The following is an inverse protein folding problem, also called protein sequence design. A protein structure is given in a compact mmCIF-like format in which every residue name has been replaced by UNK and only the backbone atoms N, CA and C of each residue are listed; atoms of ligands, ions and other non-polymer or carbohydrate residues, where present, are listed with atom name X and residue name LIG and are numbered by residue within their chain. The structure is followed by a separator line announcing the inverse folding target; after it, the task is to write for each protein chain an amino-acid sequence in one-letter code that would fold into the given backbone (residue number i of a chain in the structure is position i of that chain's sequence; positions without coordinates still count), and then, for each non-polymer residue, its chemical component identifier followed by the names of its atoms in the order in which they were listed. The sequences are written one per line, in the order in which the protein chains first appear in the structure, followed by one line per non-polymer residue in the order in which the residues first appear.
data_IF_081973325047
#
_entry.id   IF_081973325047
#
_cell.length_a   1.000
_cell.length_b   1.000
_cell.length_c   1.000
_cell.angle_alpha   90.00
_cell.angle_beta   90.00
_cell.angle_gamma   90.00
#
_symmetry.space_group_name_H-M   'P 1'
#
loop_
_entity.id
_entity.type
_entity.pdbx_description
1 polymer ?
#
# COMPACT_ATOMS: atom_id res chain seq x y z
N UNK A 1 -25.41 -19.98 -0.95
CA UNK A 1 -23.56 -19.68 -0.96
C UNK A 1 -23.99 -19.15 -2.48
N UNK A 2 -24.06 -17.52 -2.75
CA UNK A 2 -24.16 -16.87 -4.52
C UNK A 2 -22.71 -16.92 -5.09
N UNK A 3 -22.97 -17.49 -6.53
CA UNK A 3 -22.02 -17.74 -7.11
C UNK A 3 -20.97 -16.96 -6.99
N UNK A 4 -21.44 -15.48 -6.71
CA UNK A 4 -20.92 -14.48 -7.03
C UNK A 4 -19.55 -14.68 -5.85
N UNK A 5 -20.49 -14.78 -4.10
CA UNK A 5 -18.91 -14.97 -3.48
C UNK A 5 -18.01 -16.23 -3.32
N UNK A 6 -18.10 -17.18 -3.76
CA UNK A 6 -17.79 -18.40 -4.09
C UNK A 6 -16.32 -17.68 -5.00
N UNK A 7 -16.53 -17.21 -6.44
CA UNK A 7 -15.44 -16.62 -6.97
C UNK A 7 -14.59 -15.38 -6.43
N UNK A 8 -15.56 -14.70 -5.46
CA UNK A 8 -14.80 -13.61 -4.88
C UNK A 8 -13.70 -14.09 -3.90
N UNK A 9 -14.13 -15.12 -2.89
CA UNK A 9 -13.20 -16.22 -2.46
C UNK A 9 -12.13 -16.71 -2.96
N UNK A 10 -12.54 -17.05 -3.77
CA UNK A 10 -11.14 -18.06 -4.81
C UNK A 10 -9.95 -16.46 -5.45
N UNK A 11 -10.62 -15.83 -5.41
CA UNK A 11 -9.93 -14.58 -6.27
C UNK A 11 -8.92 -13.91 -4.88
N UNK A 12 -9.35 -13.81 -3.90
CA UNK A 12 -8.71 -13.38 -2.98
C UNK A 12 -7.91 -14.36 -2.27
N UNK A 13 -8.02 -15.63 -2.26
CA UNK A 13 -7.04 -16.67 -1.99
C UNK A 13 -5.83 -16.75 -3.11
N UNK A 14 -6.06 -16.54 -4.32
CA UNK A 14 -5.35 -16.52 -5.49
C UNK A 14 -4.25 -15.36 -4.96
N UNK A 15 -5.02 -14.24 -4.64
CA UNK A 15 -4.06 -12.48 -4.73
C UNK A 15 -3.22 -13.33 -3.18
N UNK A 16 -3.30 -14.12 -2.20
CA UNK A 16 -2.78 -14.50 -1.17
C UNK A 16 -2.13 -15.39 -1.63
N UNK A 17 -2.03 -16.26 -2.19
CA UNK A 17 -0.92 -17.19 -3.01
C UNK A 17 0.43 -16.23 -4.09
N UNK A 18 -0.56 -15.42 -4.59
CA UNK A 18 0.45 -14.36 -5.57
C UNK A 18 1.77 -13.79 -4.37
N UNK A 19 0.78 -13.13 -3.08
CA UNK A 19 1.69 -11.83 -2.04
C UNK A 19 2.96 -13.00 -1.08
N UNK A 20 2.09 -14.31 -1.21
CA UNK A 20 3.25 -15.39 -0.37
C UNK A 20 4.59 -15.75 -1.80
N UNK A 21 4.41 -16.30 -2.97
CA UNK A 21 5.31 -15.92 -4.34
C UNK A 21 6.31 -14.80 -4.16
N UNK A 22 5.82 -13.64 -4.13
CA UNK A 22 6.19 -12.33 -3.97
C UNK A 22 7.25 -12.35 -2.74
N UNK A 23 6.84 -12.31 -1.48
CA UNK A 23 7.55 -12.49 -0.43
C UNK A 23 8.58 -13.18 -0.34
N UNK A 24 8.51 -14.75 -1.21
CA UNK A 24 9.56 -15.91 -1.46
C UNK A 24 10.56 -15.23 -2.24
N UNK A 25 10.01 -14.66 -3.23
CA UNK A 25 11.14 -14.58 -4.67
C UNK A 25 11.98 -13.20 -3.71
N UNK A 26 11.42 -12.16 -3.31
CA UNK A 26 11.50 -11.16 -2.95
C UNK A 26 12.99 -11.54 -1.48
N UNK A 27 12.12 -12.39 -1.19
CA UNK A 27 13.27 -12.88 0.11
C UNK A 27 14.73 -13.51 -0.43
N UNK A 28 14.53 -13.77 -1.01
CA UNK A 28 15.71 -14.59 -2.05
C UNK A 28 16.73 -13.61 -2.23
N UNK A 29 16.39 -12.73 -2.99
CA UNK A 29 16.58 -11.34 -4.02
C UNK A 29 17.56 -10.60 -3.19
N UNK A 30 16.64 -10.12 -1.96
CA UNK A 30 17.54 -9.39 -1.31
C UNK A 30 18.18 -9.96 0.36
N UNK A 31 18.20 -11.28 0.14
CA UNK A 31 19.03 -11.98 1.64
C UNK A 31 17.70 -11.14 2.87
N UNK A 32 18.31 -11.99 3.92
CA UNK A 32 17.68 -11.87 5.18
C UNK A 32 17.85 -10.89 5.76
N UNK A 33 19.11 -9.76 5.67
CA UNK A 33 19.18 -8.40 6.19
C UNK A 33 18.09 -7.56 5.34
N UNK A 34 18.15 -6.99 3.91
CA UNK A 34 17.69 -6.36 3.41
C UNK A 34 15.81 -6.98 2.98
N UNK A 35 15.16 -8.25 3.57
CA UNK A 35 14.55 -8.00 3.76
C UNK A 35 13.55 -7.86 5.14
N UNK A 36 14.69 -7.76 6.29
CA UNK A 36 13.78 -7.82 7.74
C UNK A 36 14.14 -5.86 7.29
N UNK A 37 14.90 -5.05 6.68
CA UNK A 37 14.85 -3.43 6.62
C UNK A 37 13.56 -3.43 5.86
N UNK A 38 13.51 -4.16 4.76
CA UNK A 38 12.02 -3.65 3.59
C UNK A 38 10.85 -4.18 4.62
N UNK A 39 10.90 -5.60 5.59
CA UNK A 39 10.04 -5.71 5.96
C UNK A 39 9.36 -4.24 7.30
N UNK A 40 10.34 -3.65 8.18
CA UNK A 40 10.15 -2.89 9.35
C UNK A 40 10.28 -1.57 8.67
N UNK A 41 10.13 -1.19 7.41
CA UNK A 41 10.04 -0.32 6.88
C UNK A 41 8.35 0.04 6.55
N UNK A 42 8.08 -1.45 6.28
CA UNK A 42 6.73 -1.95 5.92
C UNK A 42 5.57 -1.96 6.93
N UNK A 43 6.00 -2.31 8.30
CA UNK A 43 5.46 -2.44 9.35
C UNK A 43 4.73 -0.86 9.63
N UNK A 44 5.97 0.03 9.95
CA UNK A 44 5.89 1.50 9.79
C UNK A 44 4.26 2.34 8.96
N UNK A 45 4.62 2.11 7.98
CA UNK A 45 3.58 2.10 6.78
C UNK A 45 2.27 1.82 6.86
N UNK A 46 2.40 0.36 7.26
CA UNK A 46 0.85 -0.02 7.51
C UNK A 46 0.32 0.23 9.04
N UNK A 47 1.09 0.76 9.83
CA UNK A 47 0.57 1.29 11.04
C UNK A 47 -0.31 3.04 10.73
N UNK A 48 0.45 3.42 10.10
CA UNK A 48 -0.06 4.44 9.00
C UNK A 48 -1.45 4.54 8.36
N UNK A 49 -1.23 3.36 7.10
CA UNK A 49 -2.84 3.00 6.56
C UNK A 49 -3.60 2.34 7.46
N UNK A 50 -3.65 1.37 8.53
CA UNK A 50 -4.56 1.15 9.18
C UNK A 50 -5.18 2.32 9.78
N UNK A 51 -4.32 3.64 10.29
CA UNK A 51 -4.80 4.31 11.33
C UNK A 51 -5.87 5.33 9.99
N UNK A 52 -5.62 5.53 8.96
CA UNK A 52 -5.59 6.74 7.75
C UNK A 52 -6.78 6.19 6.79
N UNK A 53 -6.70 4.50 6.46
CA UNK A 53 -7.70 4.29 5.51
C UNK A 53 -8.33 2.79 5.45
N UNK A 54 -7.95 1.72 6.35
CA UNK A 54 -8.07 0.34 5.94
C UNK A 54 -9.72 0.41 6.49
N UNK A 55 -10.01 0.83 7.45
CA UNK A 55 -11.43 1.12 7.90
C UNK A 55 -12.91 1.65 6.76
N UNK A 56 -11.95 2.70 6.29
CA UNK A 56 -13.01 3.74 5.14
C UNK A 56 -13.80 2.82 3.72
N UNK A 57 -13.55 1.89 3.43
CA UNK A 57 -14.27 1.58 2.58
C UNK A 57 -15.73 0.30 3.27
N UNK A 58 -15.56 -0.16 4.22
CA UNK A 58 -16.51 -0.61 4.83
C UNK A 58 -17.65 0.72 5.59
N UNK A 59 -16.99 1.39 5.81
CA UNK A 59 -17.94 2.45 6.34
C UNK A 59 -18.66 2.97 5.64
N UNK A 60 -17.63 3.61 4.56
CA UNK A 60 -18.41 4.33 3.53
C UNK A 60 -19.61 3.75 2.47
N UNK A 61 -19.25 2.79 2.35
CA UNK A 61 -20.32 1.85 1.64
C UNK A 61 -21.12 1.54 2.27
N UNK A 62 -21.52 1.36 3.68
CA UNK A 62 -22.83 1.24 4.36
C UNK A 62 -23.31 2.18 4.08
N UNK A 63 -22.51 3.84 4.54
CA UNK A 63 -23.56 4.67 4.86
C UNK A 63 -23.74 5.45 2.66
N UNK A 64 -23.32 5.40 2.13
CA UNK A 64 -23.57 5.23 1.10
C UNK A 64 -24.94 4.55 0.74
N UNK A 65 -24.73 3.41 0.68
CA UNK A 65 -25.65 2.48 0.70
C UNK A 65 -27.17 2.68 1.45
N UNK A 66 -27.19 3.13 2.74
CA UNK A 66 -28.06 3.54 3.39
C UNK A 66 -29.38 4.82 3.05
N UNK A 67 -27.93 5.99 2.53
CA UNK A 67 -28.96 7.25 1.98
C UNK A 67 -29.04 6.61 0.54
N UNK A 68 -28.46 6.13 -0.28
CA UNK A 68 -29.08 5.28 -1.87
C UNK A 68 -30.19 5.02 -1.69
N UNK A 69 -30.55 3.74 -0.77
CA UNK A 69 -31.81 3.29 0.02
C UNK A 69 -33.11 4.76 0.13
N UNK A 70 -32.61 5.80 0.60
CA UNK A 70 -33.39 6.57 0.74
C UNK A 70 -34.36 8.02 0.15
N UNK A 71 -33.66 7.41 -1.43
CA UNK A 71 -33.44 8.33 -2.53
C UNK A 71 -32.78 9.87 -2.23
N UNK A 72 -31.66 9.77 -1.44
CA UNK A 72 -31.20 11.09 -1.36
C UNK A 72 -29.64 11.00 -2.16
N UNK A 73 -30.04 11.10 -3.29
CA UNK A 73 -28.64 10.82 -4.59
C UNK A 73 -27.97 11.71 -5.07
N UNK A 74 -28.39 13.31 -4.62
CA UNK A 74 -27.77 14.81 -4.39
C UNK A 74 -26.61 14.50 -3.07
N UNK A 75 -26.89 14.24 -2.32
CA UNK A 75 -26.27 13.94 -0.68
C UNK A 75 -25.21 13.15 -0.87
N UNK A 76 -25.75 11.87 -1.97
CA UNK A 76 -24.47 10.61 -2.42
C UNK A 76 -23.60 11.23 -2.81
N UNK A 77 -23.97 12.10 -3.78
CA UNK A 77 -22.94 12.42 -5.04
C UNK A 77 -22.03 13.52 -3.90
N UNK A 78 -22.56 14.72 -2.85
CA UNK A 78 -21.78 15.35 -2.11
C UNK A 78 -20.39 14.87 -1.46
N UNK A 79 -21.29 13.44 -0.72
CA UNK A 79 -20.31 12.83 0.41
C UNK A 79 -19.39 12.04 -0.39
N UNK A 80 -19.90 11.44 -1.89
CA UNK A 80 -18.98 10.82 -1.95
C UNK A 80 -17.53 11.94 -2.69
N UNK A 81 -17.54 12.99 -2.93
CA UNK A 81 -16.74 14.09 -3.38
C UNK A 81 -15.48 14.58 -2.17
N UNK A 82 -16.87 14.68 -1.16
CA UNK A 82 -16.02 15.26 0.12
C UNK A 82 -15.16 14.32 1.17
N UNK A 83 -15.57 13.04 0.87
CA UNK A 83 -15.19 11.51 1.56
C UNK A 83 -14.10 11.78 0.38
N UNK A 84 -14.14 11.53 -0.85
CA UNK A 84 -12.43 11.90 -1.53
C UNK A 84 -11.32 12.61 -1.03
N UNK A 85 -12.01 14.33 -0.96
CA UNK A 85 -11.12 15.03 -0.65
C UNK A 85 -10.49 14.93 0.87
N UNK A 86 -11.43 14.35 1.58
CA UNK A 86 -10.84 14.25 3.09
C UNK A 86 -9.92 12.81 3.48
N UNK A 87 -9.94 12.08 2.32
CA UNK A 87 -9.10 11.00 2.57
C UNK A 87 -7.91 11.52 1.53
N UNK A 88 -7.81 12.32 1.09
CA UNK A 88 -6.33 12.92 0.17
C UNK A 88 -5.83 13.81 1.24
N UNK A 89 -6.39 14.48 1.88
CA UNK A 89 -5.83 15.16 3.22
C UNK A 89 -5.38 14.52 4.13
N UNK A 90 -6.10 13.47 4.70
CA UNK A 90 -5.69 12.64 5.50
C UNK A 90 -4.69 11.60 5.07
N UNK A 91 -4.44 11.27 4.33
CA UNK A 91 -3.37 10.81 2.95
C UNK A 91 -2.26 11.61 3.55
N UNK A 92 -2.23 12.89 2.92
CA UNK A 92 -1.06 13.57 3.13
C UNK A 92 -0.64 13.79 4.40
N UNK A 93 -1.25 13.97 5.56
CA UNK A 93 -1.07 13.95 6.62
C UNK A 93 -0.51 13.11 7.17
N UNK A 94 -0.93 12.12 7.31
CA UNK A 94 -0.67 10.46 7.38
C UNK A 94 0.64 10.56 6.83
N UNK A 95 1.26 10.50 5.92
CA UNK A 95 2.07 10.51 4.50
C UNK A 95 3.68 11.70 5.58
N UNK A 96 3.21 12.34 6.00
CA UNK A 96 4.18 13.61 6.73
C UNK A 96 4.49 12.76 7.84
N UNK A 97 3.12 12.24 8.73
CA UNK A 97 3.88 11.78 9.98
C UNK A 97 4.44 10.39 9.85
N UNK A 98 4.60 9.61 8.53
CA UNK A 98 5.07 8.31 8.23
C UNK A 98 6.18 9.05 8.28
N UNK A 99 6.69 9.94 7.15
CA UNK A 99 8.12 10.46 6.67
C UNK A 99 8.78 10.74 8.37
N UNK A 100 8.48 11.49 9.06
CA UNK A 100 8.76 12.57 10.81
C UNK A 100 9.14 11.54 11.64
N UNK A 101 7.87 10.58 11.93
CA UNK A 101 8.10 9.69 12.91
C UNK A 101 8.60 8.26 12.55
N UNK A 102 9.02 7.87 10.83
CA UNK A 102 9.57 6.48 10.42
C UNK A 102 10.77 6.69 10.73
N UNK A 103 11.63 7.93 10.68
CA UNK A 103 12.84 8.34 10.61
C UNK A 103 13.45 8.13 11.85
N UNK A 104 12.68 8.91 13.02
CA UNK A 104 13.11 8.33 14.48
C UNK A 104 12.57 7.00 14.69
N UNK A 105 11.64 6.41 14.33
CA UNK A 105 11.71 4.97 14.81
C UNK A 105 12.62 4.24 13.89
N UNK A 106 12.75 4.12 12.60
CA UNK A 106 13.57 3.30 12.21
C UNK A 106 15.80 3.72 12.15
N UNK A 107 15.47 4.78 12.47
CA UNK A 107 17.20 5.11 12.87
C UNK A 107 17.63 5.32 13.95
N UNK A 108 17.08 5.79 15.31
CA UNK A 108 16.31 5.91 16.15
C UNK A 108 16.44 4.55 17.43
N UNK A 109 15.56 4.48 16.62
CA UNK A 109 15.13 3.20 17.49
C UNK A 109 15.70 1.82 17.27
N UNK A 110 15.42 1.73 16.14
CA UNK A 110 15.88 0.33 15.00
C UNK A 110 17.37 -0.34 14.74
N UNK A 111 17.55 1.28 14.90
CA UNK A 111 19.71 1.25 14.44
C UNK A 111 19.41 1.11 13.01
N UNK A 112 18.51 1.02 12.21
CA UNK A 112 18.34 0.76 10.73
C UNK A 112 19.00 1.93 10.00
N UNK A 113 20.52 1.77 9.66
CA UNK A 113 20.65 2.72 8.19
C UNK A 113 19.86 2.99 7.60
N UNK A 114 19.81 4.03 6.31
CA UNK A 114 19.02 4.55 5.68
C UNK A 114 17.61 4.27 5.54
N UNK A 115 16.84 3.38 6.75
CA UNK A 115 15.29 3.32 6.70
C UNK A 115 14.41 4.14 6.29
N UNK A 116 14.72 5.40 6.86
CA UNK A 116 14.03 6.48 6.47
C UNK A 116 13.79 6.44 5.22
N UNK A 117 14.68 6.10 4.16
CA UNK A 117 14.72 6.67 2.77
C UNK A 117 13.76 5.75 2.10
N UNK A 118 13.18 4.15 2.54
CA UNK A 118 12.69 3.29 2.05
C UNK A 118 11.25 4.45 2.53
N UNK A 119 10.89 4.48 3.50
CA UNK A 119 9.79 5.16 3.66
C UNK A 119 9.43 6.36 3.11
N UNK A 120 10.45 6.98 2.72
CA UNK A 120 9.84 8.04 2.41
C UNK A 120 9.48 7.85 0.68
N UNK A 121 10.27 6.57 -0.38
CA UNK A 121 9.66 6.20 -1.18
C UNK A 121 8.25 5.68 -1.11
N UNK A 122 8.00 5.00 -0.08
CA UNK A 122 6.57 4.71 0.54
C UNK A 122 5.25 5.59 0.86
N UNK A 123 5.75 6.89 1.18
CA UNK A 123 5.14 8.20 1.59
C UNK A 123 4.22 7.99 0.40
N UNK A 124 4.77 8.77 -0.78
CA UNK A 124 3.23 8.89 -1.67
C UNK A 124 2.49 7.65 -2.13
N UNK A 125 2.66 6.21 -2.01
CA UNK A 125 2.08 5.27 -1.86
C UNK A 125 0.50 5.15 -0.69
N UNK A 126 1.13 5.65 0.72
CA UNK A 126 0.00 6.10 1.55
C UNK A 126 -1.40 6.61 0.73
N UNK A 127 -1.16 7.95 0.06
CA UNK A 127 -1.87 8.50 -0.61
C UNK A 127 -2.55 8.05 -1.24
N UNK A 128 -1.93 7.64 -2.15
CA UNK A 128 -2.78 6.34 -3.05
C UNK A 128 -3.63 5.24 -2.37
N UNK A 129 -3.20 4.75 -1.25
CA UNK A 129 -3.90 3.96 -0.75
C UNK A 129 -4.92 4.40 0.15
N UNK A 130 -4.75 5.83 0.44
CA UNK A 130 -5.99 6.45 0.90
C UNK A 130 -7.26 6.88 -0.14
N UNK A 131 -7.04 7.28 -1.31
CA UNK A 131 -7.93 7.46 -2.20
C UNK A 131 -8.42 6.18 -3.07
N UNK A 132 -7.86 5.02 -3.13
CA UNK A 132 -8.41 3.39 -3.72
C UNK A 132 -9.21 3.21 -2.23
N UNK A 133 -8.95 3.49 -1.04
CA UNK A 133 -9.80 2.95 0.03
C UNK A 133 -11.07 3.60 -0.02
N UNK A 134 -11.34 4.87 -0.48
CA UNK A 134 -12.84 5.66 -0.88
C UNK A 134 -13.42 4.90 -2.29
N UNK A 135 -12.71 4.93 -3.04
CA UNK A 135 -13.19 4.09 -4.50
C UNK A 135 -13.57 2.86 -3.80
N UNK A 136 -13.03 2.48 -3.40
CA UNK A 136 -13.38 0.77 -3.06
C UNK A 136 -14.79 0.75 -2.31
N UNK A 137 -15.12 1.66 -1.37
CA UNK A 137 -16.13 2.08 -0.24
C UNK A 137 -17.20 2.29 -1.80
N UNK A 138 -17.42 3.54 -2.24
CA UNK A 138 -17.82 3.56 -3.56
C UNK A 138 -18.57 2.51 -4.66
N UNK A 139 -17.72 1.76 -4.71
CA UNK A 139 -18.16 0.14 -5.57
C UNK A 139 -18.49 -0.97 -4.47
N UNK A 140 -18.37 -0.73 -3.24
CA UNK A 140 -19.03 -1.42 -2.02
C UNK A 140 -20.45 -1.02 -1.98
N UNK A 141 -20.92 0.04 -2.26
CA UNK A 141 -21.79 0.61 -2.31
C UNK A 141 -23.43 0.17 -2.87
N UNK A 142 -22.54 0.28 -4.43
CA UNK A 142 -23.21 0.24 -5.65
C UNK A 142 -23.62 -1.62 -5.35
N UNK A 143 -23.11 -2.10 -4.47
CA UNK A 143 -23.13 -3.72 -4.26
C UNK A 143 -22.28 -4.70 -5.04
N UNK A 144 -21.13 -3.93 -5.89
CA UNK A 144 -20.08 -4.34 -6.40
C UNK A 144 -19.10 -4.89 -5.80
N UNK A 145 -18.63 -5.77 -5.53
CA UNK A 145 -17.71 -6.33 -4.82
C UNK A 145 -16.25 -7.00 -5.31
N UNK A 146 -16.70 -7.30 -6.68
CA UNK A 146 -15.61 -7.89 -7.89
C UNK A 146 -14.09 -7.01 -8.53
N UNK A 147 -14.73 -5.60 -7.97
CA UNK A 147 -13.45 -4.58 -8.66
C UNK A 147 -12.37 -4.72 -6.99
N UNK A 148 -12.85 -4.87 -6.35
CA UNK A 148 -12.44 -5.01 -4.45
C UNK A 148 -10.98 -6.33 -4.83
N UNK A 149 -12.01 -7.23 -5.32
CA UNK A 149 -10.95 -8.59 -5.54
C UNK A 149 -10.20 -8.57 -6.66
N UNK A 150 -10.34 -7.89 -8.13
CA UNK A 150 -9.61 -7.84 -9.53
C UNK A 150 -8.43 -7.08 -8.98
N UNK A 151 -8.78 -5.95 -8.16
CA UNK A 151 -7.62 -4.58 -7.67
C UNK A 151 -6.70 -5.27 -6.87
N UNK A 152 -6.95 -6.66 -6.32
CA UNK A 152 -6.24 -7.06 -5.16
C UNK A 152 -5.14 -7.92 -5.86
N UNK A 153 -5.35 -8.82 -7.11
CA UNK A 153 -4.74 -9.21 -7.89
C UNK A 153 -3.87 -8.53 -8.90
N UNK A 154 -4.34 -7.40 -9.32
CA UNK A 154 -3.44 -6.33 -9.90
C UNK A 154 -2.53 -6.19 -9.48
N UNK A 155 -2.93 -5.13 -8.04
CA UNK A 155 -1.76 -5.07 -7.14
C UNK A 155 -0.43 -5.95 -6.83
N UNK A 156 -0.72 -7.52 -6.96
CA UNK A 156 0.41 -8.34 -6.60
C UNK A 156 1.08 -8.62 -8.01
N UNK A 157 0.07 -8.03 -9.19
CA UNK A 157 1.40 -8.55 -10.53
C UNK A 157 2.08 -7.79 -10.59
N UNK A 158 1.83 -6.27 -10.43
CA UNK A 158 2.42 -5.34 -10.20
C UNK A 158 3.47 -4.91 -9.52
N UNK A 159 3.37 -5.31 -8.07
CA UNK A 159 4.02 -5.35 -6.83
C UNK A 159 5.59 -6.26 -7.63
N UNK A 160 5.11 -7.35 -8.11
CA UNK A 160 5.84 -8.38 -8.55
C UNK A 160 6.69 -7.64 -9.83
N UNK A 161 6.30 -7.68 -10.99
CA UNK A 161 6.41 -7.05 -12.09
C UNK A 161 7.53 -5.87 -11.98
N UNK A 162 6.98 -4.66 -11.47
CA UNK A 162 8.15 -3.20 -11.02
C UNK A 162 8.86 -3.61 -9.79
N UNK A 163 8.85 -4.81 -8.97
CA UNK A 163 9.69 -5.17 -8.14
C UNK A 163 10.88 -5.95 -8.91
N UNK A 164 10.69 -6.66 -9.41
CA UNK A 164 11.94 -7.53 -10.30
C UNK A 164 12.38 -6.41 -11.44
N UNK A 165 11.57 -5.11 -11.95
CA UNK A 165 12.30 -4.43 -13.10
C UNK A 165 13.29 -3.73 -12.08
N UNK A 166 12.91 -2.99 -11.07
CA UNK A 166 14.05 -2.31 -10.28
C UNK A 166 14.84 -2.94 -9.15
N UNK A 167 14.73 -4.30 -8.92
CA UNK A 167 15.99 -5.05 -8.89
C UNK A 167 16.74 -5.28 -9.57
N UNK A 168 16.60 -5.57 -10.85
CA UNK A 168 17.16 -5.68 -12.28
C UNK A 168 17.89 -4.32 -12.29
N UNK A 169 17.26 -3.41 -12.63
CA UNK A 169 17.98 -1.87 -12.39
C UNK A 169 19.15 -1.50 -11.61
N UNK A 170 18.51 -1.53 -10.19
CA UNK A 170 19.12 -1.68 -8.98
C UNK A 170 20.46 -2.38 -8.58
N UNK A 171 21.00 -3.87 -9.18
CA UNK A 171 22.27 -4.74 -9.92
C UNK A 171 22.47 -4.16 -10.77
N UNK A 172 22.14 -3.65 -11.50
CA UNK A 172 23.27 -3.47 -13.04
C UNK A 172 23.43 -2.05 -12.37
N UNK A 173 23.04 -1.08 -12.05
CA UNK A 173 23.60 0.42 -11.20
C UNK A 173 23.88 0.84 -10.37
N UNK A 174 23.40 -0.21 -9.10
CA UNK A 174 23.72 0.29 -8.03
C UNK A 174 25.33 0.68 -7.85
N UNK A 175 26.13 -0.52 -8.17
CA UNK A 175 27.84 -0.46 -8.32
C UNK A 175 28.01 1.39 -8.80
N UNK A 176 27.09 1.77 -9.93
CA UNK A 176 27.83 2.88 -10.60
C UNK A 176 27.12 4.38 -9.60
N UNK A 177 26.22 3.71 -9.00
CA UNK A 177 25.16 4.71 -7.97
C UNK A 177 26.17 5.31 -7.00
N UNK A 178 26.73 4.21 -6.26
CA UNK A 178 27.61 3.98 -4.95
C UNK A 178 29.18 4.82 -5.48
N UNK A 179 29.60 4.70 -6.38
CA UNK A 179 30.59 5.29 -6.91
C UNK A 179 30.57 7.03 -6.77
N UNK A 180 29.11 7.13 -7.39
CA UNK A 180 28.96 8.39 -7.56
C UNK A 180 28.39 9.32 -6.08
N UNK A 181 27.90 8.42 -5.17
CA UNK A 181 27.26 8.84 -4.01
C UNK A 181 28.79 8.60 -2.83
N UNK A 182 29.60 8.71 -3.37
CA UNK A 182 30.84 7.98 -2.32
C UNK A 182 30.85 8.05 -1.10
N UNK A 183 29.57 6.72 -1.22
CA UNK A 183 29.20 6.16 -0.13
C UNK A 183 29.62 4.77 -0.14
N UNK A 184 30.58 4.07 0.43
CA UNK A 184 30.89 2.68 0.30
C UNK A 184 30.06 1.65 0.96
N UNK A 185 29.01 2.23 1.74
CA UNK A 185 28.00 1.60 2.49
C UNK A 185 26.86 1.19 1.94
N UNK A 186 26.37 1.39 0.39
CA UNK A 186 25.18 0.89 -0.37
C UNK A 186 25.72 -0.29 -0.96
N UNK A 187 27.54 -0.74 -1.25
CA UNK A 187 27.24 -2.53 -1.17
C UNK A 187 26.81 -3.61 0.12
N UNK A 188 26.82 -3.09 1.39
CA UNK A 188 26.82 -3.94 2.08
C UNK A 188 25.09 -4.27 2.16
N UNK A 189 24.11 -3.47 1.31
CA UNK A 189 22.84 -3.68 1.30
C UNK A 189 22.62 -4.70 0.22
N UNK A 190 23.66 -5.75 -0.27
CA UNK A 190 22.97 -6.27 -1.18
C UNK A 190 23.88 -8.05 -0.78
#
# INVERSE_FOLDING_TARGET
MNQVEIKRKQIQFFSYCLAGINVWVFGKQLGNNGLAYLAAAFLVFLFFWILTGKNVPDRLGRLLRSRSAKGQYKNVSKMRRNMMIFQIAAGLVGAVLCAALGYFVLEKAFRIPYGSMILWILCPALILRCMQSVLLGIFQSEGSEMPSAVSAILRQVFYFGLGLLFLGIFRTYGEKVSLLLKKDDFTAMY
#
